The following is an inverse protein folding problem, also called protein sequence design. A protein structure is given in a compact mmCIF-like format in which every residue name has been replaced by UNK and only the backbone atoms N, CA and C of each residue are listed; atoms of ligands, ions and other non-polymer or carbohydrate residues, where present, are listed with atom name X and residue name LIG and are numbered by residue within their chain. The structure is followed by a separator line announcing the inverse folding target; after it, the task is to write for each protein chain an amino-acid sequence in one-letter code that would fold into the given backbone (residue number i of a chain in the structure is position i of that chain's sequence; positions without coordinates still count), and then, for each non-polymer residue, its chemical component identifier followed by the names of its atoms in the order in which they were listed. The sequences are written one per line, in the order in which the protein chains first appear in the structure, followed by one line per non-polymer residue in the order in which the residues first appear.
data_IF_270297271302
#
_entry.id   IF_270297271302
#
_cell.length_a   1.000
_cell.length_b   1.000
_cell.length_c   1.000
_cell.angle_alpha   90.00
_cell.angle_beta   90.00
_cell.angle_gamma   90.00
#
_symmetry.space_group_name_H-M   'P 1'
#
loop_
_entity.id
_entity.type
_entity.pdbx_description
1 polymer ?
#
# COMPACT_ATOMS: atom_id res chain seq x y z
N UNK A 1 1.56 -5.18 1.68
CA UNK A 1 0.72 -5.17 2.34
C UNK A 1 1.68 -3.46 3.38
N UNK A 2 1.29 -2.08 2.92
CA UNK A 2 2.29 -1.47 3.45
C UNK A 2 1.58 -0.77 4.71
N UNK A 3 0.52 -0.46 4.50
CA UNK A 3 -0.84 0.23 5.73
C UNK A 3 -0.45 -0.61 7.28
N UNK A 4 -0.47 -2.02 7.47
CA UNK A 4 0.12 -2.40 9.01
C UNK A 4 1.10 -2.00 9.33
N UNK A 5 2.14 -1.72 8.41
CA UNK A 5 3.42 -1.71 9.18
C UNK A 5 3.62 -0.21 9.10
N UNK A 6 2.95 1.10 8.30
CA UNK A 6 2.99 2.20 8.91
C UNK A 6 2.07 2.27 10.26
N UNK A 7 1.01 1.43 10.52
CA UNK A 7 0.60 1.39 11.83
C UNK A 7 1.21 0.92 13.38
N UNK A 8 2.51 -0.12 12.68
CA UNK A 8 3.23 -0.53 13.65
C UNK A 8 4.83 0.97 14.26
N UNK A 9 4.92 1.04 13.00
CA UNK A 9 5.81 2.22 13.09
C UNK A 9 5.08 3.55 14.22
N UNK A 10 4.02 3.85 13.76
CA UNK A 10 3.05 4.39 14.67
C UNK A 10 2.39 4.33 15.95
N UNK A 11 3.18 3.29 16.53
CA UNK A 11 2.41 2.37 17.34
C UNK A 11 0.77 2.34 17.96
N UNK A 12 0.07 2.02 16.56
CA UNK A 12 -0.90 2.56 16.79
C UNK A 12 -2.05 1.58 17.44
N UNK A 13 -1.29 -0.10 17.71
CA UNK A 13 -2.31 -0.93 17.59
C UNK A 13 -2.55 -1.13 19.93
N UNK A 14 -3.26 -0.81 20.15
CA UNK A 14 -3.56 -1.51 21.50
C UNK A 14 -3.43 -3.01 21.60
N UNK A 15 -2.43 -3.23 21.95
CA UNK A 15 -1.74 -4.75 22.48
C UNK A 15 -0.50 -4.57 22.95
N UNK A 16 -0.78 -5.45 24.14
CA UNK A 16 1.11 -5.65 24.37
C UNK A 16 1.92 -6.37 24.31
N UNK A 17 1.34 -7.11 23.16
CA UNK A 17 2.50 -8.28 22.44
C UNK A 17 2.53 -7.85 21.31
N UNK A 18 2.38 -7.07 20.49
CA UNK A 18 2.91 -7.08 18.98
C UNK A 18 3.33 -5.13 19.49
N UNK A 19 4.16 -5.38 19.14
CA UNK A 19 4.79 -3.37 19.12
C UNK A 19 5.70 -3.41 18.14
N UNK A 20 6.26 -4.62 17.21
CA UNK A 20 7.08 -4.41 16.25
C UNK A 20 6.58 -4.93 14.98
N UNK A 21 7.08 -4.81 13.78
CA UNK A 21 7.01 -5.85 12.81
C UNK A 21 7.47 -7.68 13.28
N UNK A 22 8.74 -7.24 13.75
CA UNK A 22 9.05 -9.27 14.06
C UNK A 22 8.28 -9.46 15.25
N UNK A 23 7.26 -8.95 15.94
CA UNK A 23 6.60 -9.55 17.03
C UNK A 23 5.30 -10.17 16.12
N UNK A 24 4.80 -10.10 14.69
CA UNK A 24 3.99 -10.40 13.78
C UNK A 24 4.63 -11.81 13.37
N UNK A 25 5.78 -12.06 13.00
CA UNK A 25 6.18 -13.33 12.58
C UNK A 25 6.63 -14.31 14.03
N UNK A 26 6.49 -13.87 14.96
CA UNK A 26 6.65 -14.48 16.13
C UNK A 26 5.66 -15.07 16.71
N UNK A 27 4.85 -14.84 16.10
CA UNK A 27 3.27 -14.92 16.94
C UNK A 27 2.09 -15.80 15.85
N UNK A 28 1.97 -16.91 16.85
CA UNK A 28 1.28 -17.76 15.84
C UNK A 28 -0.73 -17.65 16.07
N UNK A 29 -0.61 -17.70 15.23
CA UNK A 29 -2.59 -17.83 15.89
C UNK A 29 -3.13 -19.15 16.33
N UNK A 30 -3.98 -19.05 17.44
CA UNK A 30 -4.60 -19.90 18.57
C UNK A 30 -5.36 -21.41 17.67
N UNK A 31 -5.06 -22.57 17.54
CA UNK A 31 -5.61 -23.30 16.95
C UNK A 31 -6.87 -23.21 16.56
N UNK A 32 -7.51 -22.72 17.55
CA UNK A 32 -8.93 -22.34 18.04
C UNK A 32 -9.58 -21.24 17.36
N UNK A 33 -8.39 -20.42 16.48
CA UNK A 33 -8.81 -18.68 16.03
C UNK A 33 -8.21 -19.07 14.77
N UNK A 34 -9.53 -18.26 13.48
CA UNK A 34 -8.64 -18.02 12.19
C UNK A 34 -8.07 -16.82 11.86
N UNK A 35 -8.04 -16.27 12.87
CA UNK A 35 -7.23 -14.48 12.89
C UNK A 35 -7.81 -14.00 13.94
N UNK A 36 -6.05 -12.91 14.10
CA UNK A 36 -5.83 -12.06 15.24
C UNK A 36 -6.58 -10.84 15.52
N UNK A 37 -6.94 -9.89 16.46
CA UNK A 37 -7.44 -9.00 16.33
C UNK A 37 -7.14 -8.18 16.80
N UNK A 38 -7.00 -6.96 16.16
CA UNK A 38 -6.33 -6.15 16.38
C UNK A 38 -6.84 -4.80 16.73
N UNK A 39 -7.02 -3.79 17.86
CA UNK A 39 -7.60 -2.81 18.17
C UNK A 39 -6.37 -1.93 17.73
N UNK A 40 -7.12 -0.46 16.89
CA UNK A 40 -5.89 1.03 17.12
C UNK A 40 -6.65 1.61 18.89
N UNK A 41 -5.71 1.75 18.93
CA UNK A 41 -5.59 3.48 20.33
C UNK A 41 -6.57 4.07 19.64
N UNK A 42 -7.30 4.37 20.77
CA UNK A 42 -8.22 5.84 20.11
C UNK A 42 -7.76 6.73 19.57
N UNK A 43 -6.30 7.15 20.25
CA UNK A 43 -5.48 8.58 20.02
C UNK A 43 -4.84 8.67 18.32
N UNK A 44 -4.69 7.58 18.04
CA UNK A 44 -4.30 7.22 16.76
C UNK A 44 -4.96 7.19 15.46
N UNK A 45 -6.67 7.23 15.56
CA UNK A 45 -7.52 6.68 14.66
C UNK A 45 -7.76 8.03 13.79
N UNK A 46 -7.21 9.59 14.82
CA UNK A 46 -7.26 10.99 14.02
C UNK A 46 -5.94 11.10 13.35
N UNK A 47 -4.92 10.06 13.31
CA UNK A 47 -3.73 10.37 12.53
C UNK A 47 -3.88 9.63 11.15
N UNK A 48 -3.56 10.66 9.81
CA UNK A 48 -3.19 10.58 8.57
C UNK A 48 -2.43 9.52 8.45
N UNK A 49 -3.21 8.60 7.56
CA UNK A 49 -2.07 7.17 6.95
C UNK A 49 -0.69 7.82 6.14
N UNK A 50 -1.34 8.41 4.98
CA UNK A 50 -0.41 9.37 4.39
C UNK A 50 0.12 10.74 4.56
N UNK A 51 1.10 11.61 5.29
CA UNK A 51 1.76 12.32 5.96
C UNK A 51 2.46 13.48 4.90
N UNK A 52 2.59 14.14 5.64
CA UNK A 52 3.42 15.28 4.06
C UNK A 52 4.84 15.12 4.90
N UNK A 53 6.15 15.32 3.83
CA UNK A 53 7.26 15.52 4.15
C UNK A 53 7.71 16.52 4.71
N UNK A 54 8.66 17.04 6.10
CA UNK A 54 8.88 18.08 6.50
C UNK A 54 10.23 18.32 6.22
N UNK A 55 11.00 19.21 5.42
CA UNK A 55 12.45 19.86 5.30
C UNK A 55 12.60 20.37 6.51
N UNK A 56 14.42 19.68 7.27
CA UNK A 56 14.28 20.18 8.42
C UNK A 56 15.67 20.56 8.27
N UNK A 57 16.56 21.36 8.69
CA UNK A 57 17.95 21.22 8.88
C UNK A 57 18.73 20.40 8.64
N UNK A 58 18.46 19.13 9.89
CA UNK A 58 18.70 17.75 10.21
C UNK A 58 18.52 16.85 8.62
N UNK A 59 17.56 17.05 7.72
CA UNK A 59 17.19 16.38 6.89
C UNK A 59 15.66 16.10 6.93
N UNK A 60 15.15 15.09 5.80
CA UNK A 60 13.50 15.09 5.52
C UNK A 60 13.07 14.19 7.09
N UNK A 61 12.00 14.75 7.44
CA UNK A 61 11.18 13.79 8.28
C UNK A 61 9.88 13.47 7.66
N UNK A 62 8.97 12.69 8.45
CA UNK A 62 7.34 12.93 8.02
C UNK A 62 6.63 13.59 8.98
N UNK A 63 5.64 14.45 8.51
CA UNK A 63 4.85 14.83 9.58
C UNK A 63 4.16 14.24 10.47
N UNK A 64 4.05 14.10 11.82
CA UNK A 64 2.96 12.84 12.71
C UNK A 64 1.77 13.51 12.35
N UNK A 65 1.23 14.82 11.86
CA UNK A 65 -0.22 15.11 11.97
C UNK A 65 -0.52 16.17 10.78
N UNK A 66 0.18 15.95 9.88
CA UNK A 66 -0.34 16.89 8.35
C UNK A 66 -0.45 15.57 7.31
N UNK A 67 -1.38 16.01 7.08
CA UNK A 67 -1.95 14.86 5.91
C UNK A 67 -1.30 15.17 4.79
N UNK A 68 -0.93 14.38 3.43
CA UNK A 68 -0.71 14.44 2.01
C UNK A 68 -2.33 15.19 1.53
N UNK A 69 -2.19 16.01 1.11
CA UNK A 69 -3.47 16.26 0.42
C UNK A 69 -3.63 16.35 -1.35
N UNK A 70 -4.42 15.98 -1.45
CA UNK A 70 -5.31 15.53 -2.92
C UNK A 70 -4.13 16.53 -4.11
N UNK A 71 -3.87 17.40 -3.86
CA UNK A 71 -2.84 18.70 -4.30
C UNK A 71 -1.55 18.41 -4.45
N UNK A 72 -0.77 18.15 -3.39
CA UNK A 72 0.35 17.41 -3.70
C UNK A 72 0.61 16.31 -4.19
N UNK A 73 -0.60 15.24 -4.12
CA UNK A 73 -0.75 13.77 -5.75
C UNK A 73 -0.25 14.68 -6.72
N UNK A 74 -0.97 15.07 -6.82
CA UNK A 74 -1.64 15.62 -8.71
C UNK A 74 0.14 16.56 -8.78
N UNK A 75 0.15 17.44 -8.30
CA UNK A 75 1.87 17.82 -8.02
C UNK A 75 3.12 16.65 -8.25
N UNK A 76 3.17 15.71 -7.54
CA UNK A 76 3.91 14.82 -7.38
C UNK A 76 3.76 13.87 -8.63
N UNK A 77 2.71 13.57 -9.05
CA UNK A 77 2.15 13.13 -10.52
C UNK A 77 2.69 13.66 -11.51
N UNK A 78 2.79 14.87 -11.55
CA UNK A 78 3.37 15.07 -12.73
C UNK A 78 4.46 15.99 -12.54
N UNK A 79 5.30 16.02 -11.67
CA UNK A 79 6.48 15.81 -11.43
C UNK A 79 7.23 14.64 -12.20
N UNK A 80 6.65 13.53 -11.51
CA UNK A 80 6.68 12.19 -12.13
C UNK A 80 6.88 11.99 -12.91
N UNK A 81 5.55 12.60 -14.26
CA UNK A 81 4.92 11.85 -15.21
C UNK A 81 6.67 12.95 -16.19
N UNK A 82 6.82 13.87 -15.92
CA UNK A 82 7.73 15.08 -16.87
C UNK A 82 8.90 14.12 -16.52
N UNK A 83 9.50 13.50 -15.16
CA UNK A 83 11.07 13.08 -15.34
C UNK A 83 10.68 11.56 -15.85
N UNK A 84 9.82 11.19 -16.30
CA UNK A 84 9.67 9.90 -16.76
C UNK A 84 9.66 10.54 -18.24
N UNK A 85 9.68 11.19 -18.84
CA UNK A 85 9.68 11.91 -20.36
C UNK A 85 8.23 11.78 -20.97
N UNK A 86 7.16 11.43 -20.23
CA UNK A 86 5.84 11.06 -20.65
C UNK A 86 5.12 12.57 -20.80
N UNK A 87 4.93 12.99 -22.36
CA UNK A 87 3.99 13.58 -23.18
C UNK A 87 2.69 14.44 -22.50
N UNK A 88 2.27 13.18 -21.95
CA UNK A 88 1.27 13.49 -21.45
C UNK A 88 0.91 14.41 -19.62
N UNK A 89 0.32 15.08 -19.11
CA UNK A 89 0.31 15.30 -17.68
C UNK A 89 -0.54 13.81 -17.13
N UNK A 90 0.76 13.03 -15.81
CA UNK A 90 0.38 12.26 -15.51
C UNK A 90 -0.98 11.97 -14.57
N UNK A 91 -2.11 11.78 -14.56
CA UNK A 91 -2.79 12.07 -13.21
C UNK A 91 -2.82 10.62 -12.44
N UNK A 92 -3.15 10.95 -11.13
CA UNK A 92 -3.81 9.64 -10.28
C UNK A 92 -4.36 8.64 -10.89
N UNK A 93 -5.26 9.09 -11.94
CA UNK A 93 -6.08 7.90 -12.90
C UNK A 93 -5.43 7.19 -13.26
N UNK A 94 -4.40 7.42 -13.98
CA UNK A 94 -3.19 6.58 -14.94
C UNK A 94 -3.15 5.72 -14.23
N UNK A 95 -2.49 5.63 -12.90
CA UNK A 95 -2.17 4.49 -12.06
C UNK A 95 -3.31 3.40 -11.99
N UNK A 96 -4.05 3.68 -11.58
CA UNK A 96 -5.13 2.67 -11.54
C UNK A 96 -6.02 2.13 -12.66
N UNK A 97 -5.91 2.67 -14.07
CA UNK A 97 -5.96 1.99 -15.52
C UNK A 97 -5.68 1.26 -15.65
N UNK A 98 -3.98 1.68 -15.66
CA UNK A 98 -2.96 1.36 -15.99
C UNK A 98 -3.20 -0.23 -14.97
N UNK A 99 -2.92 -0.13 -13.57
CA UNK A 99 -2.87 -1.26 -12.85
C UNK A 99 -4.49 -2.04 -13.52
N UNK A 100 -5.65 -1.53 -13.56
CA UNK A 100 -7.00 -2.46 -14.06
C UNK A 100 -6.25 -3.20 -15.65
N UNK A 101 -5.34 -2.58 -16.39
CA UNK A 101 -5.14 -2.87 -18.10
C UNK A 101 -4.74 -4.09 -18.07
N UNK A 102 -3.38 -4.03 -17.03
CA UNK A 102 -2.35 -5.11 -16.86
C UNK A 102 -2.85 -6.35 -16.02
N UNK A 103 -3.84 -6.18 -15.16
CA UNK A 103 -4.53 -7.35 -15.05
C UNK A 103 -5.63 -8.02 -15.64
N UNK A 104 -6.20 -7.22 -16.33
CA UNK A 104 -7.42 -7.85 -17.46
C UNK A 104 -6.47 -8.36 -18.57
N UNK A 105 -5.51 -8.31 -18.54
CA UNK A 105 -4.64 -8.64 -19.52
C UNK A 105 -4.15 -10.20 -19.34
N UNK A 106 -3.40 -10.08 -18.05
CA UNK A 106 -2.86 -11.49 -17.53
C UNK A 106 -4.65 -12.33 -17.02
N UNK A 107 -5.50 -12.06 -16.61
CA UNK A 107 -6.18 -13.09 -16.66
C UNK A 107 -7.06 -13.44 -17.95
N UNK A 108 -6.56 -12.73 -18.76
CA UNK A 108 -7.34 -13.04 -20.56
C UNK A 108 -6.15 -14.25 -20.73
N UNK A 109 -4.73 -13.76 -20.44
CA UNK A 109 -3.93 -15.15 -20.89
C UNK A 109 -3.62 -16.44 -19.94
N UNK A 110 -4.49 -16.12 -18.67
CA UNK A 110 -4.58 -17.39 -18.32
C UNK A 110 -5.86 -17.92 -18.29
N UNK A 111 -7.09 -17.64 -18.95
CA UNK A 111 -8.17 -18.10 -19.05
C UNK A 111 -7.46 -18.94 -20.86
N UNK A 112 -6.70 -18.19 -21.68
CA UNK A 112 -6.32 -18.91 -22.90
C UNK A 112 -5.44 -20.27 -22.74
N UNK A 113 -5.12 -20.67 -21.39
CA UNK A 113 -3.83 -21.60 -20.87
C UNK A 113 -4.46 -22.50 -20.56
N UNK A 114 -5.76 -22.99 -20.56
CA UNK A 114 -6.80 -24.23 -20.17
C UNK A 114 -7.22 -24.50 -21.69
N UNK A 115 -7.07 -24.48 -22.55
CA UNK A 115 -7.57 -24.53 -23.54
C UNK A 115 -6.67 -25.77 -24.96
N UNK A 116 -5.16 -25.43 -24.21
CA UNK A 116 -4.50 -26.03 -25.22
C UNK A 116 -3.40 -27.36 -24.62
N UNK A 117 -4.14 -27.61 -23.17
CA UNK A 117 -3.70 -28.84 -22.62
C UNK A 117 -3.90 -30.15 -23.06
N UNK A 118 -5.62 -29.80 -24.06
CA UNK A 118 -6.09 -31.32 -24.08
C UNK A 118 -5.84 -31.48 -25.96
N UNK A 119 -4.87 -31.09 -26.68
CA UNK A 119 -4.75 -31.61 -28.50
C UNK A 119 -3.87 -32.43 -28.21
N UNK A 120 -3.30 -33.04 -26.92
CA UNK A 120 -1.87 -33.89 -27.54
C UNK A 120 -1.94 -35.11 -26.49
N UNK A 121 -2.95 -35.52 -26.60
CA UNK A 121 -3.47 -37.15 -26.17
C UNK A 121 -4.77 -37.35 -27.16
N UNK A 122 -3.79 -38.35 -28.71
CA UNK A 122 -4.73 -38.90 -29.58
C UNK A 122 -3.25 -39.90 -30.05
#
# INVERSE_FOLDING_TARGET
MYVIALALEDGAFKSPRIQSAQDLYRWTIALNSDSLYFRFKKDTLETPVFRKSNTKPAGVETSRTDPVTTRMIIDQCHDLGKGAGVINTLKPYCFRRGAGEAMDNTLKEEEVAPSVQSAFIG
#
